data_IF_132015868755
#
_entry.id   IF_132015868755
#
_cell.length_a   1.000
_cell.length_b   1.000
_cell.length_c   1.000
_cell.angle_alpha   90.00
_cell.angle_beta   90.00
_cell.angle_gamma   90.00
#
_symmetry.space_group_name_H-M   'P 1'
#
loop_
_entity.id
_entity.type
_entity.pdbx_description
1 polymer ?
#
# COMPACT_ATOMS: atom_id res chain seq x y z
N UNK A 1 15.19 9.23 8.22
CA UNK A 1 14.36 10.37 7.62
C UNK A 1 15.02 11.18 6.48
N UNK A 2 16.02 11.04 6.08
CA UNK A 2 16.99 11.85 5.25
C UNK A 2 16.48 10.93 3.62
N UNK A 3 16.28 9.82 3.62
CA UNK A 3 16.01 9.10 2.38
C UNK A 3 14.72 9.08 1.78
N UNK A 4 13.82 9.06 2.95
CA UNK A 4 12.75 9.41 2.76
C UNK A 4 12.21 10.91 1.82
N UNK A 5 12.69 11.33 2.38
CA UNK A 5 12.66 13.32 2.06
C UNK A 5 13.02 12.99 0.64
N UNK A 6 14.37 12.75 0.51
CA UNK A 6 14.99 12.68 -1.32
C UNK A 6 13.71 12.26 -2.40
N UNK A 7 12.71 11.38 -2.10
CA UNK A 7 11.85 10.82 -2.50
C UNK A 7 10.62 11.74 -2.77
N UNK A 8 10.30 12.02 -1.06
CA UNK A 8 8.74 12.26 -1.04
C UNK A 8 8.78 13.91 -0.63
N UNK A 9 10.21 14.78 -0.90
CA UNK A 9 10.22 15.71 -0.31
C UNK A 9 9.54 16.18 1.09
N UNK A 10 9.95 17.26 1.33
CA UNK A 10 10.33 17.82 2.64
C UNK A 10 8.55 17.68 2.92
N UNK A 11 8.39 17.60 4.16
CA UNK A 11 7.14 17.59 5.18
C UNK A 11 6.27 18.64 5.37
N UNK A 12 4.99 18.67 5.00
CA UNK A 12 4.66 20.11 5.23
C UNK A 12 4.77 20.22 6.49
N UNK A 13 4.04 21.12 7.44
CA UNK A 13 4.10 21.41 8.79
C UNK A 13 2.88 20.60 9.33
N UNK A 14 2.00 20.42 8.46
CA UNK A 14 1.06 19.74 9.15
C UNK A 14 1.36 18.03 9.36
N UNK A 15 1.94 17.54 7.92
CA UNK A 15 2.25 16.01 8.08
C UNK A 15 3.59 15.84 9.28
N UNK A 16 4.36 16.83 9.36
CA UNK A 16 5.36 16.66 10.53
C UNK A 16 4.42 16.61 12.03
N UNK A 17 3.18 17.37 11.91
CA UNK A 17 2.18 17.38 13.58
C UNK A 17 1.50 15.86 13.56
N UNK A 18 1.24 15.41 12.35
CA UNK A 18 0.90 14.19 12.10
C UNK A 18 1.44 12.87 12.71
N UNK A 19 2.99 13.06 12.48
CA UNK A 19 4.15 12.29 12.56
C UNK A 19 4.25 12.29 14.38
N UNK A 20 4.44 13.23 14.91
CA UNK A 20 4.97 14.04 16.10
C UNK A 20 4.27 15.17 16.36
N UNK A 21 3.29 15.33 17.04
CA UNK A 21 2.96 16.58 17.76
C UNK A 21 3.87 17.37 18.37
N UNK A 22 4.91 16.81 18.99
CA UNK A 22 6.02 17.45 20.02
C UNK A 22 6.58 17.94 18.94
N UNK A 23 7.09 17.98 17.44
CA UNK A 23 7.93 17.82 16.87
C UNK A 23 7.68 19.28 15.91
N UNK A 24 7.71 20.32 16.91
CA UNK A 24 7.04 21.84 16.49
C UNK A 24 8.15 22.73 15.52
N UNK A 25 9.62 22.53 16.18
CA UNK A 25 10.21 23.53 15.33
C UNK A 25 11.06 23.10 14.77
N UNK A 26 11.35 21.83 13.80
CA UNK A 26 12.44 21.30 13.12
C UNK A 26 12.19 22.39 11.81
N UNK A 27 13.52 22.93 11.61
CA UNK A 27 14.03 23.04 10.06
C UNK A 27 14.52 21.78 9.63
N UNK A 28 13.78 21.29 8.49
CA UNK A 28 13.92 20.60 7.28
C UNK A 28 14.91 21.34 6.10
N UNK A 29 15.70 20.79 5.51
CA UNK A 29 16.07 21.31 3.76
C UNK A 29 14.79 21.44 3.30
N UNK A 30 14.42 22.60 2.38
CA UNK A 30 13.73 22.43 1.26
C UNK A 30 13.57 21.37 -0.03
N UNK A 31 13.35 20.37 0.39
CA UNK A 31 13.43 19.30 -1.03
C UNK A 31 12.49 19.20 -1.88
N UNK A 32 12.63 19.17 -3.06
CA UNK A 32 11.09 19.01 -4.11
C UNK A 32 11.03 17.77 -4.10
N UNK A 33 9.93 17.08 -3.74
CA UNK A 33 9.29 15.84 -4.01
C UNK A 33 9.80 15.05 -5.15
N UNK A 34 10.09 14.23 -5.60
CA UNK A 34 10.62 13.45 -6.92
C UNK A 34 9.37 12.55 -7.67
N UNK A 35 9.30 12.27 -8.47
CA UNK A 35 7.82 12.15 -9.00
C UNK A 35 8.81 9.94 -8.98
N UNK A 36 7.70 9.20 -9.06
CA UNK A 36 7.90 8.03 -8.84
C UNK A 36 8.18 7.39 -9.74
N UNK A 37 7.83 7.87 -11.06
CA UNK A 37 8.26 7.65 -12.34
C UNK A 37 9.77 7.56 -12.66
N UNK A 38 10.64 8.61 -12.07
CA UNK A 38 11.90 8.73 -11.83
C UNK A 38 12.66 7.95 -10.83
N UNK A 39 12.26 7.35 -9.99
CA UNK A 39 12.64 6.71 -8.77
C UNK A 39 12.58 5.53 -8.95
N UNK A 40 11.35 4.84 -10.11
CA UNK A 40 11.52 3.36 -10.38
C UNK A 40 11.71 3.25 -11.76
N UNK A 41 12.53 1.82 -12.11
CA UNK A 41 12.61 1.67 -13.74
C UNK A 41 11.22 1.97 -14.28
N UNK A 42 11.72 2.21 -16.05
CA UNK A 42 10.52 2.75 -16.64
C UNK A 42 9.28 1.14 -17.05
N UNK A 43 9.57 0.25 -16.74
CA UNK A 43 8.85 -1.06 -17.10
C UNK A 43 8.00 -1.16 -15.74
N UNK A 44 8.39 -0.37 -14.57
CA UNK A 44 7.39 -0.93 -13.26
C UNK A 44 6.14 -0.45 -13.46
N UNK A 45 5.15 -1.35 -13.55
CA UNK A 45 3.76 -0.86 -13.11
C UNK A 45 3.34 0.12 -12.69
N UNK A 46 2.26 1.33 -13.41
CA UNK A 46 1.25 2.27 -12.48
C UNK A 46 1.04 1.77 -10.98
N UNK A 47 0.52 0.77 -11.01
CA UNK A 47 -0.19 0.14 -9.73
C UNK A 47 0.39 0.06 -8.54
N UNK A 48 2.01 -0.22 -9.09
CA UNK A 48 3.00 -0.85 -8.37
C UNK A 48 3.36 1.00 -7.80
N UNK A 49 3.23 1.48 -8.39
CA UNK A 49 3.85 3.05 -8.22
C UNK A 49 3.09 3.66 -7.19
N UNK A 50 1.41 3.38 -7.71
CA UNK A 50 0.61 3.86 -6.59
C UNK A 50 0.37 3.54 -5.45
N UNK A 51 0.47 1.77 -5.16
CA UNK A 51 0.72 1.10 -4.06
C UNK A 51 1.55 1.33 -3.04
N UNK A 52 3.25 1.67 -3.43
CA UNK A 52 4.12 2.46 -2.56
C UNK A 52 3.96 3.64 -2.79
N UNK A 53 3.15 4.87 -3.14
CA UNK A 53 2.88 5.98 -2.31
C UNK A 53 1.91 6.10 -1.57
N UNK A 54 1.17 5.20 -1.43
CA UNK A 54 -0.13 5.05 -0.73
C UNK A 54 0.66 4.57 0.87
N UNK A 55 1.90 3.94 0.89
CA UNK A 55 2.12 3.09 1.54
C UNK A 55 3.36 4.31 2.23
N UNK A 56 3.68 5.23 1.64
CA UNK A 56 4.74 5.74 2.25
C UNK A 56 4.39 7.34 2.48
N UNK A 57 3.40 7.78 2.55
CA UNK A 57 2.78 9.34 3.50
C UNK A 57 3.31 9.48 4.04
N UNK A 58 3.71 10.30 4.76
CA UNK A 58 4.21 10.76 5.80
C UNK A 58 3.32 10.80 7.77
N UNK A 59 1.86 11.42 6.23
CA UNK A 59 0.91 10.88 7.93
C UNK A 59 0.93 10.05 7.97
N UNK A 60 0.52 9.20 9.27
CA UNK A 60 -0.13 8.02 9.53
C UNK A 60 -1.50 7.64 8.77
N UNK A 61 -2.26 8.31 9.73
CA UNK A 61 -3.44 8.33 8.99
C UNK A 61 -3.65 8.41 7.52
N UNK A 62 -2.67 8.87 6.57
CA UNK A 62 -3.20 8.91 5.24
C UNK A 62 -2.70 7.82 4.70
N UNK A 63 -1.77 7.02 5.45
CA UNK A 63 -1.21 5.63 4.65
C UNK A 63 -2.45 4.50 4.49
N UNK A 64 -2.01 3.88 3.44
CA UNK A 64 -3.02 2.78 3.02
C UNK A 64 -3.64 1.50 4.08
N UNK A 65 -4.56 1.67 4.76
CA UNK A 65 -4.40 0.53 5.53
C UNK A 65 -4.28 -0.98 4.90
N UNK A 66 -3.76 -2.10 6.21
CA UNK A 66 -3.40 -2.97 5.87
C UNK A 66 -4.28 -4.35 5.13
N UNK A 67 -5.81 -4.17 5.40
CA UNK A 67 -6.47 -4.46 4.65
C UNK A 67 -6.80 -4.23 2.92
N UNK A 68 -6.89 -2.64 3.35
CA UNK A 68 -7.25 -1.75 1.75
C UNK A 68 -5.92 -2.13 0.98
N UNK A 69 -4.96 -1.96 1.75
CA UNK A 69 -3.62 -2.98 1.23
C UNK A 69 -3.47 -3.91 -0.05
N UNK A 70 -3.84 -5.29 0.60
CA UNK A 70 -4.03 -6.11 0.22
C UNK A 70 -5.09 -6.35 -0.61
N UNK A 71 -6.13 -5.22 -1.15
CA UNK A 71 -7.57 -5.17 -1.71
C UNK A 71 -6.90 -4.30 -2.79
N UNK A 72 -5.72 -3.76 -3.11
CA UNK A 72 -5.06 -2.74 -3.91
C UNK A 72 -5.22 -3.57 -5.18
N UNK A 73 -5.38 -2.85 -6.39
CA UNK A 73 -5.26 -3.29 -7.71
C UNK A 73 -3.86 -3.67 -8.34
N UNK A 74 -2.93 -3.70 -7.52
CA UNK A 74 -1.61 -3.90 -7.70
C UNK A 74 -1.66 -5.44 -7.41
N UNK A 75 -2.16 -6.09 -6.32
CA UNK A 75 -2.39 -7.50 -6.39
C UNK A 75 -3.42 -8.46 -7.16
N UNK A 76 -4.28 -7.65 -7.98
CA UNK A 76 -5.51 -8.19 -9.08
C UNK A 76 -5.06 -9.65 -9.33
N UNK A 77 -4.07 -9.90 -9.92
CA UNK A 77 -3.48 -10.83 -10.28
C UNK A 77 -3.33 -12.20 -9.35
N UNK A 78 -3.39 -11.54 -7.77
CA UNK A 78 -3.39 -12.61 -7.24
C UNK A 78 -4.61 -13.27 -6.69
N UNK A 79 -5.65 -12.20 -6.88
CA UNK A 79 -6.87 -12.60 -6.53
C UNK A 79 -7.57 -13.42 -7.75
N UNK A 80 -7.11 -13.37 -8.97
CA UNK A 80 -7.44 -14.63 -9.93
C UNK A 80 -6.92 -15.79 -9.81
N UNK A 81 -8.21 -16.87 -9.81
CA UNK A 81 -7.88 -17.73 -9.54
C UNK A 81 -7.96 -18.96 -10.80
N UNK A 82 -7.26 -18.35 -11.85
CA UNK A 82 -6.14 -18.82 -12.97
C UNK A 82 -4.87 -18.81 -12.86
N UNK A 83 -4.34 -17.55 -11.70
CA UNK A 83 -2.90 -17.30 -11.86
C UNK A 83 -2.02 -18.41 -11.11
N UNK A 84 -1.34 -18.73 -11.67
CA UNK A 84 -0.47 -19.96 -11.29
C UNK A 84 1.08 -19.97 -10.78
N UNK A 85 2.00 -20.16 -10.18
CA UNK A 85 3.32 -20.03 -9.84
C UNK A 85 4.12 -20.57 -11.01
N UNK A 86 5.23 -19.92 -11.50
CA UNK A 86 5.91 -20.34 -12.55
C UNK A 86 6.13 -21.72 -12.76
N UNK A 87 5.84 -22.48 -11.65
CA UNK A 87 6.04 -23.93 -11.46
C UNK A 87 4.82 -24.23 -12.25
N UNK A 88 4.17 -23.74 -12.47
CA UNK A 88 2.49 -24.73 -12.69
C UNK A 88 1.29 -24.85 -11.59
N UNK A 89 2.00 -24.83 -10.39
CA UNK A 89 0.97 -25.22 -8.95
C UNK A 89 0.46 -23.95 -8.63
N UNK A 90 -0.55 -24.33 -7.92
CA UNK A 90 -1.51 -23.07 -7.57
C UNK A 90 -0.99 -21.97 -6.57
N UNK A 91 -1.49 -21.12 -6.12
CA UNK A 91 -1.29 -20.36 -5.45
C UNK A 91 -1.10 -20.98 -3.42
N UNK A 92 -0.41 -20.68 -2.68
CA UNK A 92 -0.91 -20.89 -1.61
C UNK A 92 -2.24 -19.72 -1.09
N UNK A 93 -2.46 -19.95 -0.12
CA UNK A 93 -3.71 -19.25 0.33
C UNK A 93 -3.11 -17.89 1.10
N UNK A 94 -3.34 -16.69 -0.07
CA UNK A 94 -3.07 -15.95 0.63
C UNK A 94 -4.26 -14.43 1.28
N UNK A 95 -5.51 -15.43 1.27
CA UNK A 95 -6.92 -14.65 2.05
C UNK A 95 -7.35 -15.30 3.12
N UNK A 96 -7.15 -15.88 3.60
CA UNK A 96 -7.65 -16.92 4.85
C UNK A 96 -7.49 -15.63 5.87
N UNK A 97 -8.30 -14.46 6.07
CA UNK A 97 -8.30 -13.21 6.81
C UNK A 97 -8.61 -14.52 8.18
N UNK A 98 -8.75 -13.41 9.00
CA UNK A 98 -9.72 -13.70 10.56
C UNK A 98 -10.69 -13.06 10.34
N UNK A 99 -11.90 -12.81 11.30
CA UNK A 99 -12.85 -12.22 11.51
C UNK A 99 -12.57 -10.84 12.03
N UNK A 100 -11.25 -10.89 12.41
CA UNK A 100 -10.53 -9.58 13.47
C UNK A 100 -10.05 -8.59 12.45
N UNK A 101 -9.59 -9.05 11.45
CA UNK A 101 -8.89 -8.49 10.30
C UNK A 101 -9.98 -8.12 9.24
N UNK A 102 -10.99 -9.31 9.11
CA UNK A 102 -12.10 -8.29 8.03
C UNK A 102 -12.54 -7.31 8.25
N UNK A 103 -13.11 -7.28 9.51
CA UNK A 103 -13.86 -6.46 10.42
C UNK A 103 -13.63 -5.14 10.50
N UNK A 104 -12.06 -4.75 10.18
CA UNK A 104 -11.46 -3.56 10.30
C UNK A 104 -11.51 -2.43 9.12
N UNK A 105 -12.23 -3.18 8.10
CA UNK A 105 -12.55 -2.66 6.82
C UNK A 105 -14.09 -3.64 6.65
N UNK A 106 -15.35 -3.06 6.56
CA UNK A 106 -16.25 -3.84 6.73
C UNK A 106 -16.46 -3.87 5.03
N UNK A 107 -16.33 -2.37 4.43
CA UNK A 107 -16.28 -2.34 2.91
C UNK A 107 -15.53 -2.98 1.96
N UNK A 108 -14.26 -3.89 2.23
CA UNK A 108 -13.59 -4.28 1.85
C UNK A 108 -14.39 -6.18 1.45
N UNK A 109 -15.34 -6.42 2.18
CA UNK A 109 -15.60 -7.99 2.79
C UNK A 109 -15.92 -8.01 0.80
N UNK A 110 -16.60 -7.78 0.47
CA UNK A 110 -16.89 -8.06 -1.21
C UNK A 110 -15.92 -8.28 -2.26
N UNK A 111 -14.43 -7.54 -1.97
CA UNK A 111 -13.53 -7.85 -2.70
C UNK A 111 -12.41 -8.74 -2.11
N UNK A 112 -12.80 -9.24 -0.94
CA UNK A 112 -11.75 -9.83 -0.15
C UNK A 112 -12.03 -11.59 0.03
N UNK A 113 -13.53 -11.23 0.20
CA UNK A 113 -14.63 -12.61 0.49
C UNK A 113 -14.91 -13.20 -1.21
N UNK A 114 -15.47 -12.66 -1.94
CA UNK A 114 -14.99 -12.69 -3.55
C UNK A 114 -14.69 -14.52 -4.10
N UNK A 115 -13.00 -14.95 -2.87
CA UNK A 115 -12.09 -15.64 -3.19
C UNK A 115 -12.58 -16.10 -2.74
N UNK A 116 -13.12 -16.65 -0.91
CA UNK A 116 -13.85 -17.75 -0.27
C UNK A 116 -14.70 -18.43 -0.83
N UNK A 117 -15.67 -18.06 -1.46
CA UNK A 117 -16.67 -18.61 -2.41
C UNK A 117 -16.47 -19.52 -3.67
N UNK A 118 -15.18 -19.31 -4.24
CA UNK A 118 -14.54 -19.95 -5.14
C UNK A 118 -13.56 -21.54 -4.52
N UNK A 119 -13.00 -20.92 -3.75
CA UNK A 119 -12.32 -22.26 -2.74
C UNK A 119 -13.64 -23.18 -2.15
N UNK A 120 -15.03 -23.64 -2.27
CA UNK A 120 -15.65 -24.54 -1.52
C UNK A 120 -16.10 -25.01 -2.52
N UNK A 121 -16.46 -24.58 -3.81
CA UNK A 121 -17.47 -25.58 -4.63
C UNK A 121 -16.39 -26.36 -5.63
#
# INVERSE_FOLDING_TARGET
MRFKMQVLGTPTREEISAMNSNYTEFKFPQIKACQWRKVFRSKTPEEAMDFIGSTLAYAPERRIKPLEGCAHPFFDELRDARTKLPNGSSLPPLFDFTAHELNSEPNLLDKVSYLFVDLRS
#
